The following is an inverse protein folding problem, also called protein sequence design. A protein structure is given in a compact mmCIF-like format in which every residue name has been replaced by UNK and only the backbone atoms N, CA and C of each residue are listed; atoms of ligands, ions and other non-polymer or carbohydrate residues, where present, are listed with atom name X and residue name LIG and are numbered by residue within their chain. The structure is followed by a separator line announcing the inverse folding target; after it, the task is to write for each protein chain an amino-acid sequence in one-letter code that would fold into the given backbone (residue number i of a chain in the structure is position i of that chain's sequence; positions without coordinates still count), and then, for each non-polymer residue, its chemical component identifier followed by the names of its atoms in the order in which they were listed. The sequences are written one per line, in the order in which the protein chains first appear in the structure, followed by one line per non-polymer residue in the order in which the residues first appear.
data_IF_144059370625
#
_entry.id   IF_144059370625
#
_cell.length_a   1.000
_cell.length_b   1.000
_cell.length_c   1.000
_cell.angle_alpha   90.00
_cell.angle_beta   90.00
_cell.angle_gamma   90.00
#
_symmetry.space_group_name_H-M   'P 1'
#
loop_
_entity.id
_entity.type
_entity.pdbx_description
1 polymer ?
#
# COMPACT_ATOMS: atom_id res chain seq x y z
N UNK A 1 12.39 7.17 45.36
CA UNK A 1 11.74 6.64 43.84
C UNK A 1 12.81 6.94 42.66
N UNK A 2 13.23 5.79 42.03
CA UNK A 2 14.41 5.66 41.22
C UNK A 2 13.11 5.90 39.66
N UNK A 3 13.46 7.20 39.02
CA UNK A 3 12.95 7.01 37.70
C UNK A 3 13.31 6.40 37.00
N UNK A 4 12.49 5.09 36.61
CA UNK A 4 12.71 4.06 35.25
C UNK A 4 12.93 4.77 34.23
N UNK A 5 14.34 5.21 33.66
CA UNK A 5 14.49 5.67 32.44
C UNK A 5 14.27 4.52 31.69
N UNK A 6 13.06 5.10 30.61
CA UNK A 6 12.76 4.01 29.64
C UNK A 6 13.26 4.56 28.19
N UNK A 7 14.13 3.66 28.29
CA UNK A 7 15.74 3.76 27.01
C UNK A 7 14.85 3.61 26.01
N UNK A 8 14.36 4.62 24.90
CA UNK A 8 13.61 4.44 24.13
C UNK A 8 14.93 3.48 22.92
N UNK A 9 14.01 2.55 22.31
CA UNK A 9 14.84 1.40 21.23
C UNK A 9 15.85 2.20 20.14
N UNK A 10 16.64 1.80 20.29
CA UNK A 10 18.10 2.83 19.39
C UNK A 10 17.64 2.34 17.69
N UNK A 11 16.70 2.78 17.00
CA UNK A 11 16.72 2.17 15.71
C UNK A 11 18.28 2.75 14.88
N UNK A 12 19.20 3.62 15.15
CA UNK A 12 20.27 4.32 14.62
C UNK A 12 21.38 3.24 14.54
N UNK A 13 21.15 2.28 15.23
CA UNK A 13 22.75 1.29 15.04
C UNK A 13 22.46 0.30 13.86
N UNK A 14 21.24 0.04 13.12
CA UNK A 14 21.05 -0.94 12.18
C UNK A 14 21.62 -0.36 10.61
N UNK A 15 22.63 -0.89 9.89
CA UNK A 15 22.99 -0.68 8.85
C UNK A 15 21.30 -0.69 7.73
N UNK A 16 20.89 0.09 7.31
CA UNK A 16 19.67 -0.04 6.40
C UNK A 16 20.17 0.48 4.88
N UNK A 17 19.93 -0.35 3.85
CA UNK A 17 20.28 -0.04 2.82
C UNK A 17 19.40 1.35 2.02
N UNK A 18 20.62 2.08 1.58
CA UNK A 18 19.74 3.38 0.81
C UNK A 18 18.99 3.59 -0.05
N UNK A 19 17.55 3.95 0.15
CA UNK A 19 16.06 3.69 -0.97
C UNK A 19 16.59 5.06 -1.80
N UNK A 20 16.27 4.79 -2.86
CA UNK A 20 16.52 5.59 -4.38
C UNK A 20 15.05 5.88 -4.49
N UNK A 21 15.11 7.28 -4.43
CA UNK A 21 13.44 8.02 -4.51
C UNK A 21 14.05 8.23 -6.12
N UNK A 22 14.65 8.53 -7.21
CA UNK A 22 14.44 8.47 -8.58
C UNK A 22 13.86 7.06 -9.15
N UNK A 23 14.63 5.74 -8.48
CA UNK A 23 13.71 4.62 -8.54
C UNK A 23 12.78 4.40 -8.64
N UNK A 24 12.35 5.26 -7.29
CA UNK A 24 11.00 4.70 -6.76
C UNK A 24 10.52 5.70 -7.63
N UNK A 25 10.25 6.79 -8.17
CA UNK A 25 9.20 7.82 -8.75
C UNK A 25 9.74 7.34 -10.43
N UNK A 26 10.60 6.78 -10.72
CA UNK A 26 10.33 5.96 -12.17
C UNK A 26 9.55 4.83 -12.49
N UNK A 27 9.37 4.04 -11.38
CA UNK A 27 8.45 3.23 -11.21
C UNK A 27 6.71 3.67 -11.29
N UNK A 28 7.04 4.58 -10.39
CA UNK A 28 5.32 5.20 -10.61
C UNK A 28 4.92 5.75 -11.82
N UNK A 29 6.25 6.46 -12.38
CA UNK A 29 5.77 7.02 -14.02
C UNK A 29 5.41 5.81 -14.69
N UNK A 30 6.20 5.08 -14.32
CA UNK A 30 6.32 3.29 -15.32
C UNK A 30 4.74 3.25 -15.68
N UNK A 31 4.40 2.90 -14.27
CA UNK A 31 2.93 1.96 -14.16
C UNK A 31 1.57 3.34 -14.90
N UNK A 32 2.53 4.74 -14.44
CA UNK A 32 0.78 5.76 -15.12
C UNK A 32 1.23 5.80 -16.66
N UNK A 33 2.54 5.31 -17.42
CA UNK A 33 2.05 5.42 -18.70
C UNK A 33 1.92 4.36 -19.53
N UNK A 34 1.31 3.23 -19.07
CA UNK A 34 0.18 2.65 -19.40
C UNK A 34 -1.12 3.07 -19.32
N UNK A 35 -0.94 4.02 -18.97
CA UNK A 35 -2.73 4.71 -18.63
C UNK A 35 -3.43 4.03 -17.31
N UNK A 36 -4.73 4.88 -17.28
CA UNK A 36 -5.69 3.98 -15.88
C UNK A 36 -5.35 2.69 -16.36
N UNK A 37 -5.07 2.04 -14.96
CA UNK A 37 -4.94 0.35 -14.62
C UNK A 37 -6.75 -0.09 -14.51
N UNK A 38 -7.33 0.24 -15.07
CA UNK A 38 -8.93 -0.05 -14.92
C UNK A 38 -9.14 -1.70 -14.97
N UNK A 39 -9.77 -2.42 -14.33
CA UNK A 39 -10.52 -3.80 -14.55
C UNK A 39 -10.31 -4.13 -16.15
N UNK A 40 -9.62 -5.25 -16.51
CA UNK A 40 -9.82 -5.52 -17.79
C UNK A 40 -9.05 -4.97 -18.84
N UNK A 41 -8.93 -3.51 -18.85
CA UNK A 41 -7.86 -2.88 -19.42
C UNK A 41 -6.77 -3.11 -20.25
N UNK A 42 -6.52 -2.74 -21.63
CA UNK A 42 -5.14 -3.02 -21.81
C UNK A 42 -4.40 -2.45 -20.92
N UNK A 43 -4.28 -1.55 -20.52
CA UNK A 43 -3.41 -0.72 -19.67
C UNK A 43 -3.15 -2.19 -18.13
N UNK A 44 -4.32 -2.60 -17.72
CA UNK A 44 -4.49 -2.85 -16.92
C UNK A 44 -3.41 -4.31 -17.15
N UNK A 45 -3.97 -5.20 -17.86
CA UNK A 45 -2.57 -6.18 -18.28
C UNK A 45 -0.94 -6.22 -18.88
N UNK A 46 -0.93 -4.81 -19.48
CA UNK A 46 0.79 -4.34 -19.90
C UNK A 46 1.08 -3.72 -18.56
N UNK A 47 0.34 -3.39 -17.70
CA UNK A 47 1.35 -2.54 -16.39
C UNK A 47 1.10 -3.97 -15.58
N UNK A 48 0.27 -5.11 -15.00
CA UNK A 48 0.29 -6.26 -14.16
C UNK A 48 1.28 -7.20 -14.61
N UNK A 49 1.41 -7.32 -16.23
CA UNK A 49 2.89 -8.00 -17.24
C UNK A 49 3.92 -7.52 -16.29
N UNK A 50 4.03 -6.13 -16.21
CA UNK A 50 5.62 -5.43 -16.03
C UNK A 50 5.54 -5.45 -14.66
N UNK A 51 4.69 -5.23 -13.54
CA UNK A 51 5.28 -5.77 -12.24
C UNK A 51 5.76 -7.47 -12.07
N UNK A 52 5.25 -7.76 -12.94
CA UNK A 52 5.35 -9.60 -12.14
C UNK A 52 6.49 -9.90 -12.92
N UNK A 53 6.56 -9.05 -14.22
CA UNK A 53 8.73 -9.64 -14.93
C UNK A 53 9.30 -8.29 -14.19
N UNK A 54 8.90 -7.31 -13.16
CA UNK A 54 10.27 -6.61 -12.58
C UNK A 54 10.52 -7.40 -11.36
N UNK A 55 9.31 -7.82 -10.35
CA UNK A 55 9.27 -8.56 -9.32
C UNK A 55 10.19 -10.11 -9.55
N UNK A 56 10.26 -10.67 -10.78
CA UNK A 56 10.80 -12.03 -10.73
C UNK A 56 12.10 -11.72 -11.00
N UNK A 57 12.70 -10.40 -11.44
CA UNK A 57 14.40 -10.34 -11.19
C UNK A 57 14.81 -9.73 -9.78
N UNK A 58 13.97 -9.78 -8.44
CA UNK A 58 14.62 -9.64 -7.17
C UNK A 58 13.99 -10.66 -6.74
N UNK A 59 12.54 -11.22 -6.24
CA UNK A 59 12.33 -12.33 -5.26
C UNK A 59 12.69 -13.23 -5.61
N UNK A 60 12.77 -14.45 -4.94
CA UNK A 60 12.90 -15.23 -4.52
C UNK A 60 12.00 -16.42 -5.69
N UNK A 61 10.70 -16.00 -5.20
CA UNK A 61 9.38 -16.71 -5.90
C UNK A 61 8.01 -15.49 -6.45
N UNK A 62 7.67 -15.53 -7.34
CA UNK A 62 6.56 -14.83 -7.27
C UNK A 62 5.22 -15.37 -7.92
N UNK A 63 3.90 -15.26 -6.99
CA UNK A 63 2.85 -15.90 -7.72
C UNK A 63 1.83 -15.23 -8.18
N UNK A 64 0.95 -15.35 -9.05
CA UNK A 64 0.08 -14.50 -9.85
C UNK A 64 -1.36 -15.14 -9.16
N UNK A 65 -1.90 -14.59 -8.67
CA UNK A 65 -3.28 -15.21 -8.13
C UNK A 65 -4.44 -14.19 -9.20
N UNK A 66 -4.82 -15.33 -9.91
CA UNK A 66 -5.97 -14.74 -10.89
C UNK A 66 -7.50 -14.81 -9.73
N UNK A 67 -8.46 -14.48 -9.97
CA UNK A 67 -9.85 -14.50 -9.14
C UNK A 67 -11.17 -13.37 -10.23
N UNK A 68 -12.16 -14.37 -9.96
CA UNK A 68 -13.11 -13.42 -10.50
C UNK A 68 -14.21 -12.78 -9.39
N UNK A 69 -14.23 -11.90 -9.60
CA UNK A 69 -15.42 -11.01 -9.01
C UNK A 69 -16.03 -10.23 -10.18
N UNK A 70 -17.62 -9.22 -9.35
CA UNK A 70 -18.73 -8.33 -9.42
C UNK A 70 -18.45 -6.82 -8.83
N UNK A 71 -18.28 -6.03 -9.69
CA UNK A 71 -18.02 -4.70 -9.67
C UNK A 71 -19.90 -4.25 -8.79
N UNK A 72 -19.86 -3.03 -7.95
CA UNK A 72 -21.30 -3.24 -7.87
C UNK A 72 -22.38 -2.93 -8.79
N UNK A 73 -22.17 -2.95 -9.81
CA UNK A 73 -23.21 -2.20 -10.68
C UNK A 73 -23.62 -4.03 -11.24
N UNK A 74 -22.94 -5.04 -10.86
CA UNK A 74 -23.28 -7.10 -11.24
C UNK A 74 -22.07 -6.42 -12.94
N UNK A 75 -21.52 -6.06 -13.00
CA UNK A 75 -20.13 -6.37 -14.17
C UNK A 75 -19.49 -7.59 -13.61
N UNK A 76 -19.24 -8.54 -14.52
CA UNK A 76 -18.03 -9.94 -14.07
C UNK A 76 -16.47 -8.87 -14.39
N UNK A 77 -15.84 -9.39 -13.35
CA UNK A 77 -14.21 -8.64 -13.55
C UNK A 77 -13.80 -9.66 -13.21
N UNK A 78 -12.50 -9.98 -13.72
CA UNK A 78 -11.18 -10.66 -13.64
C UNK A 78 -10.15 -9.84 -12.74
N UNK A 79 -9.74 -9.99 -11.55
CA UNK A 79 -8.44 -9.56 -11.19
C UNK A 79 -7.14 -10.53 -10.59
N UNK A 80 -6.27 -9.61 -10.76
CA UNK A 80 -5.22 -10.70 -10.31
C UNK A 80 -4.01 -9.65 -9.60
N UNK A 81 -4.30 -10.40 -8.54
CA UNK A 81 -2.90 -10.29 -7.01
C UNK A 81 -1.37 -10.92 -7.56
N UNK A 82 -0.59 -9.94 -7.57
CA UNK A 82 0.33 -10.12 -7.90
C UNK A 82 1.43 -10.15 -5.88
N UNK A 83 1.95 -12.12 -5.87
CA UNK A 83 2.89 -12.12 -4.63
C UNK A 83 4.14 -11.67 -4.81
N UNK A 84 5.01 -11.04 -4.28
CA UNK A 84 6.47 -11.47 -4.83
C UNK A 84 7.08 -11.97 -3.12
N UNK A 85 7.78 -13.07 -3.20
CA UNK A 85 8.11 -13.56 -1.68
C UNK A 85 9.52 -14.03 -1.65
N UNK A 86 10.64 -12.79 -0.66
CA UNK A 86 11.53 -13.11 -0.42
C UNK A 86 12.27 -14.18 0.76
N UNK A 87 12.94 -14.77 0.94
CA UNK A 87 13.54 -15.67 1.53
C UNK A 87 12.08 -16.75 1.58
N UNK A 88 11.53 -17.19 1.30
CA UNK A 88 10.04 -17.91 1.10
C UNK A 88 10.05 -18.94 2.77
N UNK A 89 11.36 -19.31 2.86
CA UNK A 89 11.69 -20.51 3.61
C UNK A 89 11.60 -20.21 5.10
N UNK A 90 11.67 -18.76 5.23
CA UNK A 90 11.69 -18.38 6.55
C UNK A 90 10.18 -18.26 7.14
N UNK A 91 10.14 -18.82 9.08
CA UNK A 91 9.13 -18.39 9.44
C UNK A 91 8.57 -17.07 10.14
N UNK A 92 9.70 -16.57 10.04
CA UNK A 92 9.63 -15.18 10.89
C UNK A 92 9.75 -14.25 9.14
N UNK A 93 7.78 -13.48 9.50
CA UNK A 93 7.59 -13.07 8.02
C UNK A 93 6.99 -11.85 8.02
N UNK A 94 7.29 -10.98 6.71
CA UNK A 94 6.12 -9.78 7.23
C UNK A 94 5.47 -9.42 5.90
N UNK A 95 4.00 -8.99 5.56
CA UNK A 95 4.05 -8.51 4.89
C UNK A 95 4.04 -7.28 4.16
N UNK A 96 4.34 -6.62 3.05
CA UNK A 96 4.34 -5.52 2.58
C UNK A 96 3.37 -5.12 1.28
N UNK A 97 2.09 -4.14 1.38
CA UNK A 97 1.32 -3.92 0.62
C UNK A 97 0.68 -3.05 -0.25
N UNK A 98 0.62 -3.03 -1.51
CA UNK A 98 -0.12 -2.00 -2.07
C UNK A 98 -1.03 -2.58 -2.94
N UNK A 99 -1.93 -1.69 -3.18
CA UNK A 99 -3.40 -1.57 -4.58
C UNK A 99 -2.03 -0.92 -5.68
N UNK A 100 -2.85 -1.78 -6.95
CA UNK A 100 -1.76 -1.66 -8.08
C UNK A 100 -2.84 -1.13 -9.24
N UNK A 101 -4.25 -1.38 -9.43
CA UNK A 101 -5.36 -0.52 -9.84
C UNK A 101 -5.37 0.50 -9.78
N UNK A 102 -6.17 1.39 -10.87
CA UNK A 102 -6.82 2.55 -10.31
C UNK A 102 -8.10 2.82 -10.76
N UNK A 103 -8.83 3.63 -10.67
CA UNK A 103 -10.26 4.17 -10.00
C UNK A 103 -10.79 4.14 -11.38
N UNK A 104 -11.71 3.66 -11.97
CA UNK A 104 -12.60 3.53 -13.31
C UNK A 104 -13.45 4.87 -13.16
N UNK A 105 -13.73 5.86 -12.32
CA UNK A 105 -14.38 7.10 -12.51
C UNK A 105 -13.65 7.95 -11.35
N UNK A 106 -13.19 9.25 -12.24
CA UNK A 106 -12.97 10.83 -11.56
C UNK A 106 -14.24 10.94 -11.01
N UNK A 107 -15.04 10.43 -9.48
CA UNK A 107 -16.21 10.31 -9.15
C UNK A 107 -15.99 11.25 -7.87
N UNK A 108 -14.91 12.04 -7.62
CA UNK A 108 -15.05 13.50 -6.93
C UNK A 108 -14.01 14.06 -7.35
N UNK A 109 -14.08 14.51 -8.84
CA UNK A 109 -13.54 15.50 -9.53
C UNK A 109 -14.70 16.39 -9.66
N UNK A 110 -13.75 17.80 -9.26
CA UNK A 110 -14.94 19.19 -9.59
C UNK A 110 -15.52 19.33 -10.54
N UNK A 111 -14.90 18.79 -11.50
CA UNK A 111 -16.15 18.80 -13.12
C UNK A 111 -16.82 17.82 -13.23
N UNK A 112 -18.06 17.68 -13.12
CA UNK A 112 -19.35 16.07 -13.48
C UNK A 112 -18.51 15.92 -14.72
N UNK A 113 -18.03 16.76 -15.24
CA UNK A 113 -17.89 16.12 -16.97
C UNK A 113 -17.12 14.91 -16.81
N UNK A 114 -16.59 15.19 -15.64
CA UNK A 114 -14.79 14.23 -15.81
C UNK A 114 -14.93 12.71 -14.90
N UNK A 115 -16.46 13.08 -13.71
CA UNK A 115 -17.20 12.01 -13.37
C UNK A 115 -17.11 10.60 -14.05
N UNK A 116 -16.97 10.25 -15.30
CA UNK A 116 -16.70 8.67 -15.91
C UNK A 116 -16.17 8.57 -16.65
N UNK A 117 -14.74 9.53 -16.56
CA UNK A 117 -13.28 9.12 -16.50
C UNK A 117 -12.82 8.60 -15.79
N UNK A 118 -11.43 7.41 -15.89
CA UNK A 118 -10.88 6.82 -15.75
C UNK A 118 -9.67 7.64 -15.17
N UNK A 119 -8.85 7.56 -13.88
CA UNK A 119 -7.59 8.45 -13.63
C UNK A 119 -6.30 7.87 -13.65
N UNK A 120 -5.60 8.38 -13.71
CA UNK A 120 -4.36 7.72 -13.54
C UNK A 120 -3.70 7.42 -12.41
N UNK A 121 -4.36 7.31 -10.90
CA UNK A 121 -4.01 6.84 -9.82
C UNK A 121 -2.32 6.50 -9.70
N UNK A 122 -1.87 7.98 -9.85
CA UNK A 122 -0.24 7.98 -9.87
C UNK A 122 0.07 7.95 -8.03
N UNK A 123 -1.49 8.60 -7.14
CA UNK A 123 -0.57 8.64 -5.55
C UNK A 123 -1.59 7.27 -5.51
N UNK A 124 -2.83 7.33 -6.09
CA UNK A 124 -3.80 6.00 -5.55
C UNK A 124 -3.65 4.60 -6.41
N UNK A 125 -3.22 4.18 -6.07
CA UNK A 125 -2.33 2.85 -5.85
C UNK A 125 -1.04 3.03 -6.37
N UNK A 126 -0.52 3.62 -7.80
CA UNK A 126 0.93 3.18 -8.07
C UNK A 126 1.96 3.92 -7.27
N UNK A 127 1.67 5.03 -6.14
CA UNK A 127 2.66 5.44 -5.44
C UNK A 127 3.55 4.53 -4.30
N UNK A 128 2.10 3.80 -3.63
CA UNK A 128 2.69 2.49 -2.72
C UNK A 128 3.79 1.40 -3.44
N UNK A 129 3.10 1.03 -4.98
CA UNK A 129 4.04 -0.11 -5.69
C UNK A 129 4.93 0.63 -5.73
N UNK A 130 5.27 1.61 -6.38
CA UNK A 130 6.29 2.17 -6.68
C UNK A 130 7.65 2.53 -5.17
N UNK A 131 6.62 2.62 -4.32
CA UNK A 131 7.70 2.26 -3.48
C UNK A 131 8.22 0.90 -2.86
N UNK A 132 7.20 -0.28 -2.66
CA UNK A 132 7.80 -1.84 -2.69
C UNK A 132 8.28 -2.01 -3.54
N UNK A 133 8.61 -1.53 -5.31
CA UNK A 133 9.15 -2.26 -6.07
C UNK A 133 10.89 -1.90 -5.92
N UNK A 134 10.85 -0.49 -5.27
CA UNK A 134 11.92 -0.06 -4.87
C UNK A 134 12.98 -0.60 -3.77
N UNK A 135 12.09 -1.15 -2.43
CA UNK A 135 12.29 -1.89 -1.11
C UNK A 135 12.83 -3.59 -2.39
N UNK A 136 11.75 -4.15 -3.07
CA UNK A 136 12.19 -4.85 -3.87
C UNK A 136 13.88 -5.15 -4.22
N UNK A 137 14.13 -4.54 -4.94
CA UNK A 137 15.43 -4.16 -5.74
C UNK A 137 16.24 -3.83 -4.11
N UNK A 138 16.10 -3.19 -3.44
CA UNK A 138 17.20 -3.14 -1.77
C UNK A 138 17.22 -4.71 -1.26
N UNK A 139 16.18 -5.69 -1.29
CA UNK A 139 16.55 -6.42 -0.73
C UNK A 139 17.60 -7.92 -1.30
N UNK A 140 17.95 -7.37 -2.96
CA UNK A 140 19.21 -7.92 -3.16
C UNK A 140 20.28 -7.74 -2.80
N UNK A 141 20.28 -6.33 -2.41
CA UNK A 141 21.38 -5.68 -2.33
C UNK A 141 22.34 -6.28 -0.53
N UNK A 142 20.83 -6.76 0.13
CA UNK A 142 21.32 -6.94 1.52
C UNK A 142 20.51 -8.16 1.96
N UNK A 143 21.25 -9.15 2.64
CA UNK A 143 20.11 -10.37 2.73
C UNK A 143 19.50 -10.09 4.15
N UNK A 144 18.35 -10.45 3.99
CA UNK A 144 17.41 -10.03 5.63
C UNK A 144 16.93 -11.86 6.06
N UNK A 145 17.03 -11.88 7.10
CA UNK A 145 17.15 -13.30 7.70
C UNK A 145 15.48 -13.41 7.51
N UNK A 146 14.15 -12.41 7.95
CA UNK A 146 13.35 -12.20 7.95
C UNK A 146 12.76 -12.67 6.45
N UNK A 147 11.40 -13.50 6.02
CA UNK A 147 10.74 -13.84 4.98
C UNK A 147 9.68 -12.27 5.00
N UNK A 148 9.73 -12.09 3.71
CA UNK A 148 9.07 -10.94 3.49
C UNK A 148 8.32 -11.31 2.18
N UNK A 149 6.83 -10.89 2.12
CA UNK A 149 5.93 -11.17 0.92
C UNK A 149 5.39 -9.75 0.71
N UNK A 150 5.81 -8.97 -0.74
CA UNK A 150 5.36 -7.71 -1.76
C UNK A 150 3.73 -8.39 -2.15
N UNK A 151 2.79 -7.63 -1.67
CA UNK A 151 1.85 -7.68 -2.18
C UNK A 151 1.35 -6.66 -2.84
N UNK A 152 1.26 -7.10 -4.52
CA UNK A 152 0.09 -6.12 -5.05
C UNK A 152 -1.36 -6.63 -5.21
N UNK A 153 -2.35 -6.07 -4.58
CA UNK A 153 -3.58 -6.11 -4.67
C UNK A 153 -4.44 -5.81 -5.48
N UNK A 154 -5.00 -6.40 -6.86
CA UNK A 154 -6.10 -6.20 -8.18
C UNK A 154 -7.60 -5.36 -7.07
N UNK A 155 -8.11 -4.54 -8.05
CA UNK A 155 -9.44 -4.20 -7.59
C UNK A 155 -9.97 -3.97 -6.08
N UNK A 156 -8.84 -2.97 -5.78
CA UNK A 156 -9.17 -2.06 -4.50
C UNK A 156 -10.19 -1.11 -4.70
N UNK A 157 -9.96 -0.26 -5.74
CA UNK A 157 -10.38 1.15 -6.26
C UNK A 157 -11.34 1.21 -7.10
N UNK A 158 -12.66 -0.22 -6.63
CA UNK A 158 -13.40 -0.02 -7.96
C UNK A 158 -14.94 -0.34 -7.32
N UNK A 159 -15.25 -0.02 -5.56
CA UNK A 159 -16.07 0.06 -5.03
C UNK A 159 -17.20 1.24 -5.94
N UNK A 160 -18.88 1.42 -5.39
CA UNK A 160 -19.83 1.76 -6.03
C UNK A 160 -19.43 3.32 -6.26
N UNK A 161 -19.46 4.22 -6.85
CA UNK A 161 -19.37 5.53 -7.18
C UNK A 161 -19.92 6.46 -6.95
N UNK A 162 -19.91 7.98 -6.31
CA UNK A 162 -19.97 8.81 -5.63
C UNK A 162 -21.60 9.02 -5.78
N UNK A 163 -22.44 8.68 -7.33
CA UNK A 163 -23.52 9.53 -7.73
C UNK A 163 -24.37 8.11 -7.66
N UNK A 164 -24.18 6.73 -7.53
CA UNK A 164 -24.65 5.79 -7.16
C UNK A 164 -25.34 5.41 -5.98
N UNK A 165 -26.11 4.50 -5.45
CA UNK A 165 -26.12 4.11 -4.30
C UNK A 165 -26.34 2.93 -3.81
N UNK A 166 -24.87 2.22 -3.07
CA UNK A 166 -24.72 1.04 -2.71
C UNK A 166 -26.06 0.31 -2.37
N UNK A 167 -25.43 -0.51 -2.56
CA UNK A 167 -26.62 -1.85 -2.08
C UNK A 167 -26.02 -2.71 -0.66
N UNK A 168 -24.46 -2.04 -0.59
CA UNK A 168 -23.69 -2.83 1.00
C UNK A 168 -23.40 -2.06 1.77
N UNK A 169 -24.00 -2.14 2.80
CA UNK A 169 -23.59 -1.46 4.13
C UNK A 169 -22.11 -1.47 4.53
N UNK A 170 -21.43 -2.68 4.32
CA UNK A 170 -20.26 -3.19 4.79
C UNK A 170 -18.81 -2.69 4.19
N UNK A 171 -19.60 -1.64 3.20
CA UNK A 171 -18.29 -1.64 1.55
C UNK A 171 -17.37 -2.69 1.45
N UNK A 172 -18.24 -3.73 1.19
CA UNK A 172 -17.76 -5.10 0.46
C UNK A 172 -17.37 -4.97 -0.65
N UNK A 173 -17.98 -4.28 -1.41
CA UNK A 173 -17.93 -4.03 -2.88
C UNK A 173 -16.36 -3.17 -3.40
N UNK A 174 -15.59 -2.64 -2.70
CA UNK A 174 -13.98 -2.10 -2.35
C UNK A 174 -13.15 -3.10 -2.00
N UNK A 175 -11.99 -3.31 -2.27
CA UNK A 175 -10.80 -3.81 -2.27
C UNK A 175 -11.22 -5.76 -2.07
N UNK A 176 -11.32 -5.87 -3.86
CA UNK A 176 -12.11 -7.24 -3.85
C UNK A 176 -10.83 -8.08 -3.87
N UNK A 177 -9.40 -7.77 -4.42
CA UNK A 177 -8.29 -8.24 -4.18
C UNK A 177 -7.79 -8.81 -2.99
N UNK A 178 -7.72 -7.69 -2.08
CA UNK A 178 -7.13 -8.12 -0.35
C UNK A 178 -8.22 -9.42 0.22
N UNK A 179 -9.71 -8.53 -0.18
CA UNK A 179 -10.83 -10.00 -0.11
C UNK A 179 -10.40 -11.57 -0.33
N UNK A 180 -10.31 -11.68 -1.51
CA UNK A 180 -9.91 -12.60 -2.58
C UNK A 180 -8.74 -13.34 -1.56
N UNK A 181 -7.56 -12.41 -1.55
CA UNK A 181 -6.08 -13.27 -0.95
C UNK A 181 -6.58 -13.40 0.49
N UNK A 182 -7.32 -12.90 1.46
CA UNK A 182 -7.66 -13.01 3.03
C UNK A 182 -8.42 -14.53 3.22
N UNK A 183 -9.08 -14.68 1.82
CA UNK A 183 -9.70 -15.82 2.27
C UNK A 183 -9.06 -16.80 1.48
N UNK A 184 -7.98 -17.29 0.44
CA UNK A 184 -8.15 -17.90 -0.04
C UNK A 184 -6.02 -17.51 -0.38
N UNK A 185 -5.09 -17.26 0.80
CA UNK A 185 -3.89 -17.00 0.63
C UNK A 185 -3.48 -17.85 -0.59
N UNK A 186 -1.96 -17.62 -1.00
CA UNK A 186 -1.20 -18.00 -2.13
C UNK A 186 -0.18 -19.48 -2.41
N UNK A 187 -0.23 -19.91 -0.69
CA UNK A 187 -0.23 -21.48 -0.17
C UNK A 187 -0.87 -21.77 1.02
N UNK A 188 -1.35 -22.98 1.31
CA UNK A 188 -2.31 -23.29 2.37
C UNK A 188 -1.23 -22.87 3.85
N UNK A 189 -2.14 -22.33 4.80
CA UNK A 189 -2.16 -22.07 6.26
C UNK A 189 -0.53 -20.89 6.13
N UNK A 190 -0.76 -20.12 5.26
CA UNK A 190 -0.47 -18.98 5.23
C UNK A 190 -0.24 -18.05 6.45
N UNK A 191 0.70 -17.51 8.01
CA UNK A 191 0.77 -16.31 8.22
C UNK A 191 1.81 -15.63 8.13
N UNK A 192 1.66 -14.54 8.33
CA UNK A 192 2.92 -13.59 9.13
C UNK A 192 2.44 -12.90 10.44
N UNK A 193 3.71 -12.72 11.15
CA UNK A 193 3.99 -11.47 11.88
C UNK A 193 3.30 -9.96 12.07
N UNK A 194 3.12 -9.53 10.92
CA UNK A 194 3.03 -8.32 10.79
C UNK A 194 2.19 -7.90 9.45
N UNK A 195 1.84 -7.21 9.16
CA UNK A 195 1.75 -6.26 7.80
C UNK A 195 1.54 -4.85 7.47
N UNK A 196 2.01 -3.98 6.81
CA UNK A 196 2.29 -3.22 6.31
C UNK A 196 1.59 -2.20 5.10
N UNK A 197 -0.14 -1.72 4.91
CA UNK A 197 -0.16 -1.45 3.74
C UNK A 197 0.38 0.09 3.59
N UNK A 198 0.72 0.35 1.87
CA UNK A 198 0.67 1.67 1.70
C UNK A 198 0.16 2.34 0.82
N UNK A 199 -0.96 3.17 1.03
CA UNK A 199 -1.86 4.13 0.29
C UNK A 199 -1.79 5.35 0.18
N UNK A 200 -2.13 5.81 -1.04
CA UNK A 200 -1.67 7.51 -1.03
C UNK A 200 -0.58 7.48 -0.48
N UNK A 201 0.72 7.43 -1.12
CA UNK A 201 2.22 7.99 -0.39
C UNK A 201 2.84 8.48 -0.91
N UNK A 202 2.66 9.09 -1.81
CA UNK A 202 3.95 9.73 -2.97
C UNK A 202 3.11 11.11 -3.25
N UNK A 203 2.15 11.89 -2.22
CA UNK A 203 1.72 13.32 -2.86
C UNK A 203 2.91 14.11 -2.09
N UNK A 204 3.03 15.20 -2.72
CA UNK A 204 4.05 16.68 -2.22
C UNK A 204 3.74 16.99 -0.81
N UNK A 205 2.67 16.87 -0.45
CA UNK A 205 2.22 17.37 0.67
C UNK A 205 1.95 16.53 1.67
N UNK A 206 2.88 15.49 1.50
CA UNK A 206 2.64 14.14 2.66
C UNK A 206 2.17 14.17 4.23
N UNK A 207 1.01 13.84 4.35
CA UNK A 207 1.17 13.94 5.91
C UNK A 207 -0.10 12.33 6.12
N UNK A 208 0.74 12.04 7.02
CA UNK A 208 0.16 10.60 8.13
C UNK A 208 -0.52 10.62 9.48
N UNK A 209 -1.46 10.21 9.54
CA UNK A 209 -2.19 9.63 11.08
C UNK A 209 -1.88 8.85 11.38
N UNK A 210 -2.00 8.12 12.79
CA UNK A 210 -1.96 6.92 13.19
C UNK A 210 -4.09 6.77 12.82
N UNK A 211 -4.39 6.01 11.82
CA UNK A 211 -5.58 5.51 11.19
C UNK A 211 -6.17 4.68 12.49
N UNK A 212 -7.68 4.61 12.38
CA UNK A 212 -8.55 3.96 13.07
C UNK A 212 -8.79 2.65 13.65
N UNK A 213 -8.78 1.66 12.45
CA UNK A 213 -8.73 0.24 11.87
C UNK A 213 -7.51 -0.30 11.97
N UNK A 214 -6.35 0.20 12.06
CA UNK A 214 -4.95 0.12 11.97
C UNK A 214 -4.47 0.50 13.55
N UNK A 215 -4.98 1.25 14.40
CA UNK A 215 -4.50 0.88 15.89
C UNK A 215 -5.98 0.26 16.55
N UNK A 216 -7.19 -0.38 16.05
CA UNK A 216 -7.81 -1.47 16.50
C UNK A 216 -6.81 -2.70 16.81
N UNK A 217 -6.27 -3.14 15.20
CA UNK A 217 -5.76 -4.02 15.18
C UNK A 217 -4.77 -4.41 15.13
N UNK A 218 -3.62 -3.42 15.20
CA UNK A 218 -2.35 -3.71 15.06
C UNK A 218 -1.34 -2.52 15.64
N UNK A 219 -2.25 -1.94 16.40
CA UNK A 219 -1.63 -0.63 17.64
C UNK A 219 0.01 -0.77 17.92
N UNK A 220 0.14 -1.71 18.04
CA UNK A 220 2.14 -2.45 18.70
C UNK A 220 2.88 -1.69 17.22
N UNK A 221 2.71 -2.00 16.02
CA UNK A 221 2.75 -1.96 15.09
C UNK A 221 3.13 -0.29 14.45
N UNK A 222 2.14 0.08 14.31
CA UNK A 222 1.59 1.27 14.29
C UNK A 222 2.39 2.09 14.98
N UNK A 223 2.33 2.31 16.66
CA UNK A 223 3.07 3.15 16.96
C UNK A 223 4.49 2.70 16.99
N UNK A 224 5.16 1.60 17.04
CA UNK A 224 6.59 1.19 16.51
C UNK A 224 7.05 1.86 14.85
N UNK A 225 6.13 1.74 14.15
CA UNK A 225 6.54 2.88 12.80
C UNK A 225 6.26 4.41 12.66
N UNK A 226 5.82 5.14 13.48
CA UNK A 226 5.29 6.07 14.01
C UNK A 226 6.65 6.55 14.95
N UNK A 227 7.23 6.10 15.97
CA UNK A 227 8.73 6.25 16.53
C UNK A 227 9.75 6.17 15.63
N UNK A 228 10.00 5.17 14.94
CA UNK A 228 10.77 4.78 13.55
C UNK A 228 11.20 6.29 13.05
N UNK A 229 9.93 6.75 12.42
CA UNK A 229 9.58 8.05 11.72
C UNK A 229 9.86 9.59 12.69
N UNK A 230 9.60 9.34 13.99
CA UNK A 230 10.05 10.52 14.74
C UNK A 230 11.12 10.45 15.05
N UNK A 231 11.91 8.91 14.97
CA UNK A 231 13.30 8.99 15.14
C UNK A 231 14.54 9.71 14.07
N UNK A 232 13.96 9.43 12.66
CA UNK A 232 14.32 9.91 11.81
C UNK A 232 14.16 11.18 11.27
N UNK A 233 13.48 11.79 12.59
CA UNK A 233 13.17 13.64 12.12
C UNK A 233 11.81 13.60 11.02
N UNK A 234 10.89 12.87 11.12
CA UNK A 234 9.84 13.07 9.57
C UNK A 234 8.15 12.90 10.82
N UNK A 235 8.42 13.75 12.03
CA UNK A 235 7.32 13.75 12.67
C UNK A 235 6.30 14.77 12.41
N UNK A 236 7.15 15.36 11.59
CA UNK A 236 5.94 16.61 10.56
C UNK A 236 5.25 16.10 9.58
N UNK A 237 5.45 14.43 9.35
CA UNK A 237 4.74 14.36 8.54
C UNK A 237 3.89 12.98 9.00
N UNK A 238 4.35 12.15 9.77
CA UNK A 238 4.12 10.82 10.86
C UNK A 238 3.42 11.50 11.61
N UNK A 239 2.39 11.91 12.06
CA UNK A 239 1.70 12.72 12.89
C UNK A 239 0.78 12.27 14.18
N UNK A 240 1.73 12.32 15.17
CA UNK A 240 0.98 11.40 16.36
C UNK A 240 0.02 11.76 17.03
N UNK A 241 -1.20 12.04 15.91
CA UNK A 241 -2.61 11.54 16.50
C UNK A 241 -3.67 10.52 15.39
N UNK A 242 -4.41 10.13 16.57
CA UNK A 242 -5.59 8.96 15.76
C UNK A 242 -6.38 9.92 15.45
N UNK A 243 -7.05 9.08 14.44
CA UNK A 243 -8.15 9.96 13.44
C UNK A 243 -9.67 8.86 13.12
N UNK A 244 -10.20 8.89 12.07
CA UNK A 244 -11.49 8.29 12.43
C UNK A 244 -10.84 6.53 11.46
N UNK A 245 -11.63 5.49 11.63
CA UNK A 245 -11.23 4.56 10.36
C UNK A 245 -11.35 4.60 9.44
N UNK A 246 -10.64 3.76 8.25
CA UNK A 246 -10.28 3.94 7.41
C UNK A 246 -10.60 1.99 6.80
N UNK A 247 -11.74 2.10 5.92
CA UNK A 247 -11.94 1.08 5.30
C UNK A 247 -10.80 0.81 4.46
N UNK A 248 -10.07 -0.40 4.01
CA UNK A 248 -9.25 -0.13 2.99
C UNK A 248 -8.58 -1.74 3.11
N UNK A 249 -7.58 -2.25 1.98
CA UNK A 249 -7.29 -3.76 2.13
C UNK A 249 -6.48 -3.96 3.20
N UNK A 250 -6.27 -3.30 4.09
CA UNK A 250 -5.85 -3.71 5.49
C UNK A 250 -7.05 -4.35 6.36
N UNK A 251 -8.21 -3.80 6.17
CA UNK A 251 -9.14 -3.74 7.18
C UNK A 251 -9.14 -5.63 6.95
N UNK A 252 -9.19 -6.00 5.64
CA UNK A 252 -9.86 -7.61 4.61
C UNK A 252 -8.76 -8.40 5.53
N UNK A 253 -7.74 -7.64 5.72
CA UNK A 253 -6.16 -8.92 5.95
C UNK A 253 -6.35 -9.04 7.28
N UNK A 254 -7.05 -8.28 8.21
CA UNK A 254 -7.12 -8.37 9.58
C UNK A 254 -8.22 -9.62 9.81
N UNK A 255 -8.98 -8.93 8.94
CA UNK A 255 -11.24 -9.81 9.24
C UNK A 255 -10.60 -11.07 9.18
N UNK A 256 -9.91 -11.60 7.96
CA UNK A 256 -9.56 -12.59 6.94
C UNK A 256 -8.55 -13.48 7.80
N UNK A 257 -7.35 -13.01 6.72
CA UNK A 257 -6.12 -13.43 7.43
C UNK A 257 -5.53 -13.84 8.85
N UNK A 258 -6.41 -12.91 9.10
CA UNK A 258 -5.92 -12.63 11.30
C UNK A 258 -4.59 -12.28 11.48
N UNK A 259 -3.90 -11.34 9.94
CA UNK A 259 -2.31 -10.92 10.07
C UNK A 259 -2.80 -9.40 10.47
N UNK A 260 -2.02 -9.05 12.24
CA UNK A 260 -2.36 -7.66 12.18
C UNK A 260 -1.33 -6.90 11.28
N UNK A 261 -2.30 -6.03 10.24
CA UNK A 261 -1.64 -5.24 9.05
C UNK A 261 -2.21 -3.51 9.47
N UNK A 262 -1.47 -2.73 9.53
CA UNK A 262 -1.60 -1.37 9.82
C UNK A 262 -1.57 -1.01 7.95
N UNK A 263 -2.06 0.55 8.06
CA UNK A 263 -2.04 1.33 6.85
C UNK A 263 -1.49 2.43 6.97
N UNK A 264 -0.25 2.65 6.13
CA UNK A 264 0.15 4.01 5.90
C UNK A 264 -0.22 4.52 4.73
N UNK A 265 -1.87 5.77 4.88
CA UNK A 265 -2.24 6.49 4.05
C UNK A 265 -2.46 7.49 4.36
N UNK A 266 -2.62 8.44 3.07
CA UNK A 266 -2.32 10.19 3.27
C UNK A 266 -3.82 10.47 3.89
N UNK A 267 -3.46 10.62 5.09
CA UNK A 267 -4.93 11.75 6.12
C UNK A 267 -4.34 12.59 7.06
N UNK A 268 -4.81 13.61 6.52
CA UNK A 268 -4.71 15.02 7.46
C UNK A 268 -5.66 15.28 8.50
N UNK A 269 -5.22 15.53 9.55
CA UNK A 269 -6.18 15.72 10.91
C UNK A 269 -7.41 16.94 10.22
N UNK A 270 -6.85 18.39 9.42
CA UNK A 270 -7.36 19.08 9.22
C UNK A 270 -8.11 18.82 7.96
N UNK A 271 -8.03 18.36 6.76
CA UNK A 271 -8.18 18.19 5.58
C UNK A 271 -9.35 16.68 4.79
N UNK A 272 -8.63 15.97 5.98
CA UNK A 272 -9.26 14.27 5.33
C UNK A 272 -7.76 13.76 4.32
N UNK A 273 -8.47 13.18 3.50
CA UNK A 273 -7.84 12.52 2.85
C UNK A 273 -6.91 13.31 1.59
N UNK A 274 -5.99 13.06 0.49
CA UNK A 274 -5.39 13.31 -0.41
C UNK A 274 -6.32 13.92 -1.02
N UNK A 275 -6.01 15.29 -1.10
CA UNK A 275 -7.11 16.45 -1.81
C UNK A 275 -6.97 16.46 -3.50
N UNK A 276 -6.75 15.58 -4.03
CA UNK A 276 -6.91 14.84 -5.18
C UNK A 276 -7.38 13.59 -5.34
N UNK A 277 -7.95 12.97 -4.56
CA UNK A 277 -8.47 11.34 -4.49
C UNK A 277 -9.38 11.61 -5.38
N UNK A 278 -9.78 10.52 -5.93
CA UNK A 278 -10.66 10.21 -7.56
C UNK A 278 -10.86 11.13 -8.22
N UNK A 279 -10.07 11.94 -8.46
CA UNK A 279 -9.83 13.18 -9.62
C UNK A 279 -8.66 13.03 -10.87
N UNK A 280 -8.88 13.91 -11.94
CA UNK A 280 -8.00 13.84 -12.90
C UNK A 280 -6.70 14.11 -12.51
N UNK A 281 -6.80 14.84 -11.18
CA UNK A 281 -5.26 15.39 -11.05
C UNK A 281 -4.64 14.41 -9.78
N UNK A 282 -5.11 13.36 -9.69
CA UNK A 282 -4.46 12.23 -9.43
C UNK A 282 -3.19 11.52 -10.20
N UNK A 283 -2.14 12.91 -10.49
CA UNK A 283 -1.53 12.17 -11.72
C UNK A 283 0.26 12.19 -11.47
N UNK A 284 1.36 12.57 -11.86
CA UNK A 284 2.55 12.35 -11.72
C UNK A 284 2.63 14.13 -11.24
N UNK A 285 2.50 15.12 -11.37
CA UNK A 285 2.41 16.42 -11.40
C UNK A 285 2.39 16.52 -9.91
N UNK A 286 1.66 15.90 -8.92
CA UNK A 286 1.38 15.86 -7.57
C UNK A 286 1.98 14.89 -6.76
N UNK A 287 2.90 14.11 -7.28
CA UNK A 287 4.25 13.15 -6.97
C UNK A 287 5.51 14.00 -6.73
N UNK A 288 5.94 13.54 -5.38
CA UNK A 288 6.94 13.70 -4.89
C UNK A 288 8.23 12.82 -4.55
N UNK A 289 9.79 13.08 -5.11
CA UNK A 289 10.11 11.68 -4.86
C UNK A 289 10.71 12.06 -3.49
N UNK A 290 10.63 12.98 -2.80
CA UNK A 290 11.14 12.78 -1.29
C UNK A 290 9.96 12.27 -0.98
N UNK A 291 8.73 12.31 -0.97
CA UNK A 291 7.88 11.51 -0.27
C UNK A 291 7.63 10.18 -0.23
N UNK A 292 8.35 9.71 -1.53
CA UNK A 292 8.55 7.88 -1.81
C UNK A 292 9.96 7.59 -1.03
N UNK A 293 10.53 8.66 -0.92
CA UNK A 293 11.85 8.30 0.28
C UNK A 293 11.22 8.20 1.43
N UNK A 294 10.72 9.12 1.79
CA UNK A 294 10.92 9.27 3.11
C UNK A 294 9.90 7.68 3.73
N UNK A 295 9.28 7.81 3.32
CA UNK A 295 8.14 6.30 3.25
C UNK A 295 8.98 4.77 2.95
N UNK A 296 9.73 5.34 2.26
CA UNK A 296 10.57 3.99 1.83
C UNK A 296 11.90 3.68 3.01
N UNK A 297 11.81 4.87 3.20
CA UNK A 297 13.67 4.72 4.56
C UNK A 297 12.65 4.46 5.78
N UNK A 298 11.41 4.92 6.11
CA UNK A 298 10.73 4.67 7.46
C UNK A 298 10.12 2.99 7.27
N UNK A 299 9.87 2.45 6.07
CA UNK A 299 9.40 1.03 5.95
C UNK A 299 10.92 -0.08 6.02
N UNK A 300 11.69 0.51 5.10
CA UNK A 300 13.26 -0.08 5.12
C UNK A 300 13.94 -0.48 6.44
N UNK A 301 13.81 0.64 7.43
CA UNK A 301 14.12 0.76 8.93
C UNK A 301 13.05 -0.11 9.37
N UNK A 302 12.05 -0.25 9.64
CA UNK A 302 10.81 -1.24 10.33
C UNK A 302 11.33 -2.19 9.88
N UNK A 303 11.82 -3.04 8.67
CA UNK A 303 11.66 -4.20 8.80
C UNK A 303 13.31 -4.54 9.19
N UNK A 304 14.30 -4.04 8.72
CA UNK A 304 15.95 -3.98 9.06
C UNK A 304 15.97 -4.21 10.59
N UNK A 305 15.45 -3.07 11.18
CA UNK A 305 15.58 -3.30 12.84
C UNK A 305 14.86 -4.12 13.55
N UNK A 306 14.50 -5.14 12.98
CA UNK A 306 13.69 -6.18 13.60
C UNK A 306 14.91 -7.48 13.67
N UNK A 307 16.22 -7.08 13.11
CA UNK A 307 16.96 -8.30 13.20
C UNK A 307 18.25 -8.64 14.17
#
# INVERSE_FOLDING_TARGET
ETETQITQPNYTNVEIPTFNADSAYSYVKAQCDFGPRTPMSKASQLCGDYLINFMKQYADTVYVQTFSSKLWDGTNVEGRNIIASFNPQASDRVVLAAHWDSRLWADEDPNEENHKKAIDGANDGASGVGVLMEIARVFRQKENSQGVDIIFFDLEDQGTPSWAESDVEDQSDWCLGSQHWSKTPHYPFYTANYGILLDMVGYKNLRFTKEGLSMHYASSIMNKVWDIAAAKGYSNIFINEQTYPIMDDHHWVNMYAKIPMIDIVQNDPTCSFFPFWHTMQDNMENISKESLKIVGDVCLTTIFSNQ
#
